data_IF_328096994482
#
_entry.id   IF_328096994482
#
_cell.length_a   1.000
_cell.length_b   1.000
_cell.length_c   1.000
_cell.angle_alpha   90.00
_cell.angle_beta   90.00
_cell.angle_gamma   90.00
#
_symmetry.space_group_name_H-M   'P 1'
#
loop_
_entity.id
_entity.type
_entity.pdbx_description
1 polymer ?
#
# COMPACT_ATOMS: atom_id res chain seq x y z
N UNK A 1 -17.35 3.43 -9.07
CA UNK A 1 -17.19 2.00 -9.16
C UNK A 1 -17.15 1.44 -8.12
N UNK A 2 -18.12 -0.24 -8.20
CA UNK A 2 -18.18 -1.13 -7.09
C UNK A 2 -16.92 -0.92 -6.55
N UNK A 3 -17.06 -1.73 -5.00
CA UNK A 3 -16.03 -1.30 -4.31
C UNK A 3 -15.69 -2.64 -4.32
N UNK A 4 -15.93 -3.60 -4.60
CA UNK A 4 -15.20 -5.04 -4.91
C UNK A 4 -14.17 -4.92 -5.84
N UNK A 5 -14.71 -4.17 -7.29
CA UNK A 5 -13.86 -3.99 -8.32
C UNK A 5 -12.75 -2.92 -8.10
N UNK A 6 -12.78 -1.93 -7.17
CA UNK A 6 -11.73 -1.00 -6.63
C UNK A 6 -10.81 -1.94 -5.75
N UNK A 7 -11.27 -2.70 -4.95
CA UNK A 7 -10.18 -3.72 -3.84
C UNK A 7 -9.18 -4.74 -4.72
N UNK A 8 -9.91 -5.16 -6.30
CA UNK A 8 -9.34 -6.16 -6.69
C UNK A 8 -8.38 -5.44 -8.19
N UNK A 9 -8.73 -4.21 -8.38
CA UNK A 9 -7.74 -3.21 -9.15
C UNK A 9 -7.01 -2.80 -8.51
N UNK A 10 -6.90 -2.61 -7.28
CA UNK A 10 -5.93 -2.15 -6.46
C UNK A 10 -4.97 -3.44 -6.48
N UNK A 11 -4.95 -4.64 -6.23
CA UNK A 11 -4.05 -5.42 -6.71
C UNK A 11 -3.14 -5.85 -7.83
N UNK A 12 -4.37 -5.59 -8.85
CA UNK A 12 -3.25 -5.47 -10.25
C UNK A 12 -2.29 -4.36 -10.82
N UNK A 13 -3.09 -3.30 -10.31
CA UNK A 13 -2.33 -1.91 -10.40
C UNK A 13 -0.95 -1.79 -9.49
N UNK A 14 -1.05 -2.33 -8.46
CA UNK A 14 0.01 -2.31 -7.65
C UNK A 14 1.21 -3.78 -7.86
N UNK A 15 0.45 -4.67 -9.04
CA UNK A 15 1.15 -5.49 -9.64
C UNK A 15 2.08 -4.93 -10.65
N UNK A 16 1.24 -4.38 -11.26
CA UNK A 16 1.42 -3.86 -12.64
C UNK A 16 2.43 -3.07 -12.18
N UNK A 17 2.70 -2.03 -11.51
CA UNK A 17 3.53 -0.79 -10.97
C UNK A 17 5.18 -1.75 -10.34
N UNK A 18 4.77 -2.77 -9.71
CA UNK A 18 5.86 -3.50 -9.23
C UNK A 18 6.65 -3.94 -10.32
N UNK A 19 6.13 -4.46 -11.59
CA UNK A 19 6.71 -5.17 -12.36
C UNK A 19 7.44 -3.85 -13.30
N UNK A 20 6.68 -2.95 -13.38
CA UNK A 20 6.91 -1.65 -14.66
C UNK A 20 8.53 -1.61 -13.66
N UNK A 21 8.59 -1.07 -12.29
CA UNK A 21 9.93 -0.77 -11.69
C UNK A 21 10.82 -1.94 -11.76
N UNK A 22 10.60 -3.31 -11.59
CA UNK A 22 11.52 -4.26 -12.16
C UNK A 22 11.89 -4.08 -13.51
N UNK A 23 11.36 -3.64 -14.58
CA UNK A 23 11.95 -3.99 -15.79
C UNK A 23 13.51 -3.07 -15.98
N UNK A 24 14.16 -3.58 -16.37
CA UNK A 24 15.54 -3.26 -17.06
C UNK A 24 15.71 -2.59 -18.00
N UNK A 25 16.74 -1.59 -17.64
CA UNK A 25 17.00 -0.78 -18.82
C UNK A 25 16.66 1.24 -18.81
N UNK A 26 15.77 1.43 -17.30
CA UNK A 26 15.69 2.36 -16.78
C UNK A 26 15.63 3.58 -17.73
N UNK A 27 14.54 3.64 -18.64
CA UNK A 27 13.86 4.59 -19.47
C UNK A 27 13.10 5.70 -18.25
N UNK A 28 13.83 7.22 -18.67
CA UNK A 28 13.06 8.43 -18.15
C UNK A 28 11.65 8.15 -18.42
N UNK A 29 11.11 7.66 -19.65
CA UNK A 29 9.80 7.23 -19.18
C UNK A 29 9.01 6.89 -18.60
N UNK A 30 9.68 5.21 -18.12
CA UNK A 30 9.49 4.23 -17.16
C UNK A 30 9.35 5.07 -15.62
N UNK A 31 10.40 5.69 -15.35
CA UNK A 31 10.42 6.40 -14.17
C UNK A 31 8.98 7.81 -13.85
N UNK A 32 8.65 8.21 -14.96
CA UNK A 32 7.21 9.10 -14.86
C UNK A 32 6.25 8.00 -14.61
N UNK A 33 6.23 7.28 -15.70
CA UNK A 33 5.06 6.14 -15.33
C UNK A 33 4.71 5.29 -14.06
N UNK A 34 5.95 5.11 -13.49
CA UNK A 34 6.02 4.67 -12.24
C UNK A 34 5.38 5.44 -10.95
N UNK A 35 5.78 7.23 -11.17
CA UNK A 35 5.34 8.06 -10.52
C UNK A 35 4.27 8.41 -10.49
N UNK A 36 3.44 8.42 -11.69
CA UNK A 36 1.77 8.89 -12.20
C UNK A 36 1.13 7.42 -11.82
N UNK A 37 1.67 5.83 -11.21
CA UNK A 37 1.05 5.03 -11.03
C UNK A 37 1.04 4.36 -9.41
N UNK A 38 2.04 4.93 -8.87
CA UNK A 38 1.88 5.68 -7.48
C UNK A 38 1.44 6.81 -6.96
N UNK A 39 1.23 7.73 -7.38
CA UNK A 39 0.37 9.07 -7.30
C UNK A 39 -1.45 8.08 -7.25
N UNK A 40 -1.31 7.37 -8.19
CA UNK A 40 -2.76 6.67 -8.54
C UNK A 40 -2.94 5.70 -7.29
N UNK A 41 -2.08 4.62 -7.10
CA UNK A 41 -2.27 3.76 -5.56
C UNK A 41 -2.62 4.21 -4.42
N UNK A 42 -2.25 5.90 -4.01
CA UNK A 42 -2.38 6.36 -3.33
C UNK A 42 -3.89 7.07 -3.28
N UNK A 43 -4.27 7.58 -4.24
CA UNK A 43 -5.44 7.18 -4.68
C UNK A 43 -6.93 6.70 -4.48
N UNK A 44 -6.43 5.49 -4.85
CA UNK A 44 -6.83 4.14 -5.08
C UNK A 44 -6.83 3.16 -2.90
N UNK A 45 -5.65 3.47 -2.68
CA UNK A 45 -5.99 3.44 -1.42
C UNK A 45 -6.85 3.93 -0.29
N UNK A 46 -6.99 5.27 -0.86
CA UNK A 46 -7.63 6.46 -0.03
C UNK A 46 -8.99 5.95 0.16
N UNK A 47 -9.43 5.62 -1.61
CA UNK A 47 -10.89 5.39 -2.17
C UNK A 47 -11.31 4.34 -1.30
N UNK A 48 -10.64 3.35 -1.37
CA UNK A 48 -10.77 1.62 -0.62
C UNK A 48 -11.05 2.19 0.89
N UNK A 49 -10.27 2.46 1.40
CA UNK A 49 -10.27 2.93 2.73
C UNK A 49 -11.39 3.44 3.18
N UNK A 50 -11.80 4.38 2.37
CA UNK A 50 -12.92 5.48 2.78
C UNK A 50 -14.27 4.66 2.53
N UNK A 51 -14.26 3.80 1.66
CA UNK A 51 -15.29 3.14 1.27
C UNK A 51 -15.78 2.23 2.03
N UNK A 52 -14.54 0.67 2.60
CA UNK A 52 -14.52 -0.07 3.14
C UNK A 52 -15.06 0.52 5.02
N UNK A 53 -14.31 1.79 4.83
CA UNK A 53 -14.93 2.65 6.44
C UNK A 53 -16.39 2.70 6.25
N UNK A 54 -16.91 2.74 4.99
CA UNK A 54 -18.61 3.62 5.22
C UNK A 54 -19.07 1.79 5.74
N UNK A 55 -18.61 1.26 5.15
CA UNK A 55 -19.86 -0.35 5.35
C UNK A 55 -19.73 -0.87 7.20
N UNK A 56 -20.24 -1.88 6.98
CA UNK A 56 -20.30 -2.81 8.54
C UNK A 56 -19.45 -3.90 8.38
N UNK A 57 -18.74 -4.21 7.58
CA UNK A 57 -17.29 -5.10 7.40
C UNK A 57 -16.27 -4.98 8.76
N UNK A 58 -16.01 -6.02 9.50
CA UNK A 58 -15.26 -6.26 10.17
C UNK A 58 -13.97 -5.24 10.77
N UNK A 59 -13.94 -4.57 11.83
CA UNK A 59 -13.11 -3.65 12.22
C UNK A 59 -11.67 -4.05 11.84
N UNK A 60 -10.89 -5.46 11.66
CA UNK A 60 -9.56 -5.75 11.18
C UNK A 60 -9.47 -5.54 9.89
N UNK A 61 -10.37 -5.44 9.04
CA UNK A 61 -10.65 -4.93 7.47
C UNK A 61 -10.16 -3.44 7.20
N UNK A 62 -11.04 -3.25 7.93
CA UNK A 62 -10.67 -1.56 8.42
C UNK A 62 -9.27 -0.86 8.72
N UNK A 63 -8.81 -1.29 9.88
CA UNK A 63 -7.80 -1.10 10.21
C UNK A 63 -6.51 -1.43 9.31
N UNK A 64 -6.57 -2.78 8.49
CA UNK A 64 -5.81 -3.03 7.59
C UNK A 64 -5.78 -2.05 6.25
N UNK A 65 -7.22 -1.87 5.98
CA UNK A 65 -7.00 -0.77 4.56
C UNK A 65 -6.46 0.46 5.32
N UNK A 66 -6.62 1.18 6.51
CA UNK A 66 -6.24 2.36 6.74
C UNK A 66 -4.36 2.47 7.19
N UNK A 67 -3.76 1.24 7.21
CA UNK A 67 -2.56 0.40 7.10
C UNK A 67 -1.98 0.60 5.99
N UNK A 68 -2.90 -0.06 4.72
CA UNK A 68 -2.46 0.37 3.69
C UNK A 68 -2.14 1.13 3.12
N UNK A 69 -3.39 2.09 3.34
CA UNK A 69 -2.92 4.03 2.55
C UNK A 69 -2.43 4.21 3.48
N UNK A 70 -1.73 4.21 4.90
CA UNK A 70 -0.52 5.02 5.55
C UNK A 70 0.78 4.92 4.83
N UNK A 71 0.67 3.11 4.36
CA UNK A 71 1.86 2.71 4.25
C UNK A 71 2.59 3.20 2.52
N UNK A 72 1.22 3.62 1.99
CA UNK A 72 1.47 3.91 0.32
C UNK A 72 1.69 5.45 0.46
N UNK A 73 1.45 5.92 1.21
CA UNK A 73 2.20 7.80 1.85
C UNK A 73 3.45 7.57 2.31
N UNK A 74 4.10 6.76 2.84
CA UNK A 74 5.38 6.59 3.35
C UNK A 74 6.32 5.65 2.48
N UNK A 75 5.69 4.88 1.21
CA UNK A 75 6.21 4.41 0.11
C UNK A 75 6.61 5.36 -0.71
N UNK A 76 5.72 6.48 -0.92
CA UNK A 76 5.59 7.84 -2.05
C UNK A 76 6.74 8.72 -1.39
N UNK A 77 6.64 8.88 0.01
CA UNK A 77 7.95 9.30 0.68
C UNK A 77 9.22 9.24 0.22
N UNK A 78 9.20 7.62 0.34
CA UNK A 78 11.06 7.43 0.40
C UNK A 78 11.10 6.81 -1.24
N UNK A 79 9.97 7.12 -1.91
CA UNK A 79 10.43 7.12 -3.99
C UNK A 79 10.61 8.63 -4.31
N UNK A 80 9.95 9.25 -3.43
CA UNK A 80 10.54 10.87 -3.63
C UNK A 80 12.32 10.87 -3.27
N UNK A 81 12.25 10.77 -1.92
CA UNK A 81 13.64 10.57 -1.77
C UNK A 81 14.67 9.74 -2.55
N UNK A 82 14.52 9.01 -2.80
CA UNK A 82 14.87 7.95 -4.01
C UNK A 82 15.19 8.71 -5.33
N UNK A 83 14.34 9.31 -6.02
CA UNK A 83 14.14 10.10 -7.22
C UNK A 83 15.20 11.34 -7.19
N UNK A 84 15.57 11.76 -5.74
CA UNK A 84 16.06 13.31 -5.56
C UNK A 84 17.62 12.40 -5.26
N UNK A 85 18.04 11.04 -5.21
CA UNK A 85 19.53 10.65 -4.56
C UNK A 85 19.71 10.96 -3.40
N UNK A 86 18.59 11.14 -2.64
CA UNK A 86 19.12 11.69 -0.79
C UNK A 86 19.79 10.60 -0.51
N UNK A 87 20.93 11.00 0.62
CA UNK A 87 21.16 9.66 1.19
C UNK A 87 22.53 8.97 0.73
N UNK A 88 22.79 9.40 -0.97
CA UNK A 88 24.01 8.30 -1.54
C UNK A 88 25.27 8.15 -1.47
N UNK A 89 25.59 9.29 -0.49
CA UNK A 89 26.66 9.40 -0.22
C UNK A 89 26.83 9.66 0.98
N UNK A 90 25.96 9.06 1.80
CA UNK A 90 26.00 9.03 3.54
C UNK A 90 25.83 7.55 3.35
N UNK A 91 27.24 7.11 3.75
CA UNK A 91 26.97 5.58 4.41
C UNK A 91 27.16 5.44 6.34
N UNK A 92 26.33 4.74 6.60
CA UNK A 92 25.98 4.16 7.81
C UNK A 92 27.47 2.83 7.84
N UNK A 93 28.39 3.60 8.78
CA UNK A 93 29.65 2.73 8.73
C UNK A 93 29.50 1.49 9.22
N UNK A 94 28.53 0.95 10.34
CA UNK A 94 28.24 -0.30 11.17
C UNK A 94 27.91 -1.09 9.75
N UNK A 95 27.38 -0.91 8.87
CA UNK A 95 26.61 -2.04 7.88
C UNK A 95 26.93 -2.02 6.94
N UNK A 96 27.88 -0.91 6.66
CA UNK A 96 28.37 -0.33 5.40
C UNK A 96 27.34 -0.33 3.90
N UNK A 97 25.98 0.17 4.48
CA UNK A 97 25.11 0.93 3.40
C UNK A 97 24.53 2.34 3.37
N UNK A 98 24.58 2.87 2.11
CA UNK A 98 24.14 4.03 2.19
C UNK A 98 22.63 4.12 2.69
N UNK A 99 21.80 5.55 3.55
CA UNK A 99 20.82 6.15 3.38
C UNK A 99 20.41 5.93 1.89
N UNK A 100 20.55 6.37 1.03
CA UNK A 100 19.62 5.66 -0.60
C UNK A 100 19.65 4.44 -0.27
N UNK A 101 20.46 3.35 -0.11
CA UNK A 101 20.15 1.96 -0.51
C UNK A 101 19.20 1.33 0.92
N UNK A 102 19.52 1.84 2.18
CA UNK A 102 18.31 1.79 3.02
C UNK A 102 17.13 2.26 2.88
N UNK A 103 16.50 3.53 2.08
CA UNK A 103 15.49 4.23 1.72
C UNK A 103 14.66 3.10 0.74
N UNK A 104 15.73 2.64 -0.02
CA UNK A 104 15.62 2.00 -1.80
C UNK A 104 14.85 0.51 -1.22
N UNK A 105 15.60 -0.10 0.12
CA UNK A 105 15.13 -1.42 0.45
C UNK A 105 13.56 -1.10 1.17
N UNK A 106 13.46 -0.39 1.96
CA UNK A 106 12.07 0.20 2.59
C UNK A 106 11.30 0.49 1.77
N UNK A 107 11.32 1.38 0.28
CA UNK A 107 10.40 1.71 -0.95
C UNK A 107 9.82 0.18 -1.82
N UNK A 108 10.67 -0.33 -1.70
CA UNK A 108 10.60 -1.69 -2.40
C UNK A 108 9.65 -2.92 -1.32
N UNK A 109 10.52 -3.17 -0.24
CA UNK A 109 9.65 -3.88 1.22
C UNK A 109 8.30 -3.41 1.09
N UNK A 110 7.92 -2.20 1.32
CA UNK A 110 6.71 -1.58 2.08
C UNK A 110 5.63 -1.86 0.52
N UNK A 111 6.52 -1.97 -0.81
CA UNK A 111 5.56 -2.03 -1.88
C UNK A 111 5.18 -3.33 -1.95
N UNK A 112 5.73 -4.35 -1.49
CA UNK A 112 5.36 -5.88 -1.42
C UNK A 112 4.36 -5.55 -0.54
N UNK A 113 4.47 -4.98 0.68
CA UNK A 113 3.30 -4.90 1.96
C UNK A 113 1.83 -4.41 0.97
N UNK A 114 2.01 -3.61 0.46
CA UNK A 114 1.09 -3.16 -0.06
C UNK A 114 0.19 -4.06 -1.00
N UNK A 115 0.97 -4.87 -2.24
CA UNK A 115 0.10 -5.51 -3.19
C UNK A 115 -0.37 -6.81 -2.18
N UNK A 116 0.16 -7.19 -1.11
CA UNK A 116 -0.47 -8.75 0.25
C UNK A 116 -1.78 -7.87 0.46
N UNK A 117 -1.59 -6.71 1.06
CA UNK A 117 -2.75 -6.18 2.08
C UNK A 117 -3.75 -6.36 1.11
N UNK A 118 -3.52 -5.32 0.24
CA UNK A 118 -4.53 -5.54 -0.59
C UNK A 118 -5.21 -6.43 -1.43
N UNK A 119 -4.55 -7.91 -1.54
CA UNK A 119 -5.62 -8.66 -2.12
C UNK A 119 -6.18 -9.41 -0.86
N UNK A 120 -5.54 -9.35 0.86
CA UNK A 120 -6.23 -9.46 1.59
C UNK A 120 -7.35 -9.05 2.37
N UNK A 121 -7.74 -7.62 1.74
CA UNK A 121 -8.49 -6.43 2.18
C UNK A 121 -9.49 -7.65 0.60
N UNK A 122 -9.45 -7.45 -0.44
CA UNK A 122 -10.04 -7.74 -1.32
C UNK A 122 -10.97 -9.36 -1.04
N UNK A 123 -9.87 -10.12 -0.16
CA UNK A 123 -10.91 -11.54 -0.34
C UNK A 123 -11.60 -11.34 1.08
N UNK A 124 -11.02 -10.68 1.76
CA UNK A 124 -12.08 -10.18 3.05
C UNK A 124 -12.86 -10.01 2.78
N UNK A 125 -12.84 -8.87 1.89
CA UNK A 125 -14.32 -8.25 1.52
C UNK A 125 -15.59 -9.06 1.39
N UNK A 126 -14.73 -9.58 0.08
CA UNK A 126 -15.78 -11.12 -0.81
C UNK A 126 -16.63 -11.97 0.38
N UNK A 127 -15.90 -12.49 1.21
CA UNK A 127 -16.35 -13.42 2.42
C UNK A 127 -17.20 -12.58 3.44
N UNK A 128 -16.74 -11.33 3.94
CA UNK A 128 -18.12 -10.32 3.97
C UNK A 128 -19.38 -10.47 4.00
N UNK A 129 -19.49 -10.18 2.24
CA UNK A 129 -20.42 -10.13 1.45
C UNK A 129 -21.21 -11.44 1.64
N UNK A 130 -20.20 -12.61 1.23
CA UNK A 130 -21.05 -14.14 1.62
C UNK A 130 -20.88 -14.45 3.38
N UNK A 131 -20.75 -13.55 4.10
CA UNK A 131 -21.05 -13.55 5.58
C UNK A 131 -20.87 -14.40 6.57
N UNK A 132 -19.37 -14.68 6.17
CA UNK A 132 -18.49 -15.37 6.49
C UNK A 132 -17.81 -14.83 7.95
N UNK A 133 -18.31 -13.64 8.34
CA UNK A 133 -18.07 -13.28 9.47
C UNK A 133 -18.74 -13.00 10.52
N UNK A 134 -18.10 -13.06 11.40
CA UNK A 134 -19.37 -13.46 13.37
C UNK A 134 -19.20 -11.99 13.39
N UNK A 135 -18.31 -11.20 13.29
CA UNK A 135 -18.45 -9.46 14.28
C UNK A 135 -18.61 -8.67 13.13
N UNK A 136 -19.37 -7.72 13.25
CA UNK A 136 -19.06 -6.22 12.15
C UNK A 136 -18.96 -5.15 13.24
N UNK A 137 -18.45 -4.20 12.46
CA UNK A 137 -18.66 -2.82 13.27
C UNK A 137 -19.23 -2.21 12.34
N UNK A 138 -19.73 -0.88 13.12
CA UNK A 138 -20.42 0.32 12.77
C UNK A 138 -19.45 0.85 11.72
N UNK A 139 -20.50 1.84 10.91
CA UNK A 139 -20.02 2.70 9.86
C UNK A 139 -19.00 3.53 10.02
N UNK A 140 -18.37 4.31 9.37
CA UNK A 140 -17.51 5.40 9.93
C UNK A 140 -16.61 5.05 11.32
N UNK A 141 -16.74 3.93 11.73
CA UNK A 141 -15.98 3.59 12.94
C UNK A 141 -14.83 2.71 12.64
N UNK A 142 -13.33 3.20 12.39
CA UNK A 142 -12.18 2.06 12.58
C UNK A 142 -12.05 1.90 14.16
N UNK A 143 -12.31 1.13 14.52
CA UNK A 143 -11.95 0.32 15.86
C UNK A 143 -10.15 0.47 16.43
N UNK A 144 -10.06 0.80 17.33
CA UNK A 144 -8.32 0.88 17.70
C UNK A 144 -7.91 -0.80 17.67
N UNK A 145 -6.66 -0.68 17.85
CA UNK A 145 -5.66 -1.91 18.00
C UNK A 145 -6.58 -3.00 19.35
N UNK A 146 -6.78 -3.90 19.42
CA UNK A 146 -6.51 -4.78 20.81
C UNK A 146 -6.19 -4.36 21.69
N UNK A 147 -5.71 -3.80 22.65
CA UNK A 147 -4.91 -3.94 23.67
C UNK A 147 -4.59 -5.64 23.57
N UNK A 148 -3.59 -5.69 24.14
CA UNK A 148 -3.19 -7.22 24.84
C UNK A 148 -3.76 -7.45 26.18
N UNK A 149 -4.48 -8.71 26.06
CA UNK A 149 -5.27 -9.08 27.40
C UNK A 149 -4.55 -9.63 28.20
#
# INVERSE_FOLDING_TARGET
>A
MKLWMSLYAMVWIALIEFLLAMTPGGSAIFIYLHMILGAAIIGITFYNFSALRSTRIAGRVKRVAQASYNISIIVAIFGALVFFDVGKTLIIPLINVSIYGLMLFFHVFNSFAIITQAAAIAIAYDMWEEREFNEETEPGVVPPMPMER
#
